data_IF_844854608257
#
_entry.id   IF_844854608257
#
_cell.length_a   1.000
_cell.length_b   1.000
_cell.length_c   1.000
_cell.angle_alpha   90.00
_cell.angle_beta   90.00
_cell.angle_gamma   90.00
#
_symmetry.space_group_name_H-M   'P 1'
#
loop_
_entity.id
_entity.type
_entity.pdbx_description
1 polymer ?
#
# COMPACT_ATOMS: atom_id res chain seq x y z
N UNK A 1 -3.87 2.59 19.24
CA UNK A 1 -3.77 3.20 17.96
C UNK A 1 -2.83 2.92 16.92
N UNK A 2 -2.73 2.38 15.94
CA UNK A 2 -1.58 2.17 15.16
C UNK A 2 -1.09 3.96 14.41
N UNK A 3 -0.13 4.61 14.89
CA UNK A 3 -0.21 5.24 14.29
C UNK A 3 0.43 4.96 12.31
N UNK A 4 -0.46 5.89 11.22
CA UNK A 4 0.28 5.17 9.94
C UNK A 4 1.45 5.83 9.60
N UNK A 5 2.74 5.49 8.93
CA UNK A 5 3.57 5.95 8.71
C UNK A 5 4.06 7.08 7.60
N UNK A 6 2.87 6.07 6.98
CA UNK A 6 3.05 6.36 5.25
C UNK A 6 1.42 5.56 4.58
N UNK A 7 1.25 6.50 3.60
CA UNK A 7 -0.43 6.07 3.17
C UNK A 7 0.00 6.11 1.70
N UNK A 8 -0.01 4.82 0.94
CA UNK A 8 -0.14 4.77 -0.41
C UNK A 8 -1.97 4.64 -1.07
N UNK A 9 -1.77 5.80 -2.17
CA UNK A 9 -3.13 5.72 -2.96
C UNK A 9 -3.28 5.06 -3.93
N UNK A 10 -4.05 3.85 -3.91
CA UNK A 10 -3.66 3.28 -5.48
C UNK A 10 -5.27 2.50 -5.73
N UNK A 11 -6.21 3.61 -5.50
CA UNK A 11 -7.56 3.54 -6.20
C UNK A 11 -7.41 3.70 -7.21
N UNK A 12 -8.39 2.74 -8.21
CA UNK A 12 -8.47 3.09 -9.84
C UNK A 12 -7.04 2.39 -10.11
N UNK A 13 -6.36 1.75 -9.74
CA UNK A 13 -5.27 0.95 -10.57
C UNK A 13 -6.18 -0.81 -10.59
N UNK A 14 -5.41 -1.37 -11.82
CA UNK A 14 -5.98 -2.28 -12.20
C UNK A 14 -5.15 -3.86 -11.33
N UNK A 15 -5.49 -5.04 -11.10
CA UNK A 15 -4.96 -5.83 -10.50
C UNK A 15 -3.70 -5.77 -11.83
N UNK A 16 -2.30 -6.02 -11.40
CA UNK A 16 -1.77 -6.22 -9.95
C UNK A 16 -1.83 -4.96 -9.10
N UNK A 17 -2.03 -3.74 -9.63
CA UNK A 17 -1.40 -2.44 -9.36
C UNK A 17 -0.91 -2.08 -7.74
N UNK A 18 -2.33 -2.54 -7.16
CA UNK A 18 -2.25 -2.03 -5.46
C UNK A 18 -1.05 -2.76 -4.74
N UNK A 19 -1.05 -3.95 -5.35
CA UNK A 19 -0.14 -4.99 -4.84
C UNK A 19 1.72 -4.51 -4.97
N UNK A 20 1.31 -4.42 -6.44
CA UNK A 20 2.94 -3.52 -6.77
C UNK A 20 3.43 -2.25 -6.46
N UNK A 21 2.70 -1.35 -6.20
CA UNK A 21 2.02 -0.12 -5.08
C UNK A 21 2.88 -0.41 -3.52
N UNK A 22 2.28 -1.19 -2.73
CA UNK A 22 2.69 -1.62 -1.72
C UNK A 22 4.29 -2.27 -1.59
N UNK A 23 4.46 -3.22 -2.96
CA UNK A 23 5.36 -3.69 -2.19
C UNK A 23 7.00 -2.82 -2.80
N UNK A 24 6.93 -1.72 -3.83
CA UNK A 24 7.17 -0.78 -3.66
C UNK A 24 7.36 0.24 -2.73
N UNK A 25 6.45 0.26 -2.03
CA UNK A 25 6.80 0.66 -0.55
C UNK A 25 7.02 0.11 0.53
N UNK A 26 6.59 -1.30 0.72
CA UNK A 26 7.41 -1.99 1.45
C UNK A 26 9.50 -1.80 1.02
N UNK A 27 9.51 -1.57 0.70
CA UNK A 27 11.14 -2.33 0.16
C UNK A 27 11.91 -0.92 0.27
N UNK A 28 11.47 0.26 0.70
CA UNK A 28 11.52 1.78 1.00
C UNK A 28 11.14 2.11 2.79
N UNK A 29 10.20 0.95 3.12
CA UNK A 29 10.06 1.21 4.48
C UNK A 29 11.02 0.97 5.38
N UNK A 30 11.36 1.01 6.02
CA UNK A 30 11.85 0.58 7.55
C UNK A 30 11.29 -0.40 8.81
N UNK A 31 12.48 -1.22 9.62
CA UNK A 31 11.40 -1.79 10.76
C UNK A 31 10.33 -0.86 11.71
N UNK A 32 9.51 -1.16 11.24
CA UNK A 32 8.58 -0.66 12.47
C UNK A 32 7.65 0.70 11.74
N UNK A 33 7.72 0.55 10.64
CA UNK A 33 6.82 1.45 9.89
C UNK A 33 5.69 1.10 9.50
N UNK A 34 4.22 1.61 9.34
CA UNK A 34 2.86 1.38 9.39
C UNK A 34 2.85 1.60 7.95
N UNK A 35 2.88 1.15 6.92
CA UNK A 35 2.04 1.46 5.82
C UNK A 35 0.50 0.79 5.62
N UNK A 36 -0.48 1.91 5.37
CA UNK A 36 -1.36 1.98 4.51
C UNK A 36 -1.87 1.91 3.08
N UNK A 37 -2.94 1.24 2.78
CA UNK A 37 -2.94 0.97 1.34
C UNK A 37 -4.68 1.09 1.09
N UNK A 38 -4.70 2.23 0.23
CA UNK A 38 -5.78 2.62 0.17
C UNK A 38 -6.58 1.77 -1.69
N UNK A 39 -7.22 0.78 -1.82
CA UNK A 39 -7.37 0.06 -2.89
C UNK A 39 -8.69 0.27 -2.80
N UNK A 40 -9.31 -0.08 -4.55
CA UNK A 40 -10.65 -0.24 -4.84
C UNK A 40 -10.52 -1.54 -5.79
N UNK A 41 -9.58 -1.94 -5.84
CA UNK A 41 -9.40 -3.13 -7.20
C UNK A 41 -10.45 -4.41 -6.48
N UNK A 42 -11.03 -4.87 -7.35
CA UNK A 42 -11.59 -6.38 -6.46
C UNK A 42 -10.99 -7.96 -5.79
N UNK A 43 -9.65 -7.61 -6.20
CA UNK A 43 -9.00 -8.34 -5.38
C UNK A 43 -8.70 -9.80 -6.27
N UNK A 44 -9.77 -10.19 -7.39
CA UNK A 44 -9.78 -11.28 -7.88
C UNK A 44 -8.79 -11.90 -9.04
#
# INVERSE_FOLDING_TARGET
MVEVTKMIDSRGSACPGPIIDLVKAYRRAKDGDVLEILATDPGY
#
